data_IF_605709912683
#
_entry.id   IF_605709912683
#
_cell.length_a   1.000
_cell.length_b   1.000
_cell.length_c   1.000
_cell.angle_alpha   90.00
_cell.angle_beta   90.00
_cell.angle_gamma   90.00
#
_symmetry.space_group_name_H-M   'P 1'
#
loop_
_entity.id
_entity.type
_entity.pdbx_description
1 polymer ?
#
# COMPACT_ATOMS: atom_id res chain seq x y z
N UNK A 1 -3.12 11.02 4.18
CA UNK A 1 -2.61 10.70 2.61
C UNK A 1 -1.57 9.25 3.37
N UNK A 2 -2.21 8.23 1.96
CA UNK A 2 -1.97 6.55 2.26
C UNK A 2 -1.08 5.96 1.85
N UNK A 3 0.03 5.50 2.18
CA UNK A 3 1.26 4.38 1.86
C UNK A 3 0.65 3.06 1.59
N UNK A 4 1.21 2.80 0.36
CA UNK A 4 1.03 0.97 0.07
C UNK A 4 2.54 0.60 -0.21
N UNK A 5 2.46 -0.15 0.74
CA UNK A 5 3.50 -0.62 0.61
C UNK A 5 4.18 -2.36 0.26
N UNK A 6 4.79 -2.88 -1.05
CA UNK A 6 5.16 -3.71 -1.58
C UNK A 6 6.57 -4.36 -1.56
N UNK A 7 7.18 -5.60 -1.07
CA UNK A 7 8.39 -5.79 -0.62
C UNK A 7 8.63 -7.98 -1.11
N UNK A 8 9.68 -7.84 -1.10
CA UNK A 8 10.21 -9.21 -1.16
C UNK A 8 9.84 -10.52 -3.04
N UNK A 9 9.37 -9.49 -3.86
CA UNK A 9 9.48 -10.29 -5.16
C UNK A 9 10.46 -10.02 -6.16
N UNK A 10 10.99 -10.88 -6.41
CA UNK A 10 11.63 -11.07 -7.86
C UNK A 10 11.77 -10.23 -8.60
N UNK A 11 13.15 -9.68 -8.93
CA UNK A 11 12.92 -8.27 -9.93
C UNK A 11 12.49 -7.90 -11.02
N UNK A 12 11.86 -9.09 -12.24
CA UNK A 12 11.10 -8.89 -12.79
C UNK A 12 9.57 -8.62 -12.28
N UNK A 13 8.93 -9.54 -11.29
CA UNK A 13 8.15 -9.63 -11.09
C UNK A 13 7.48 -8.00 -10.37
N UNK A 14 8.60 -7.68 -9.77
CA UNK A 14 8.63 -6.28 -9.17
C UNK A 14 8.14 -4.91 -10.21
N UNK A 15 8.64 -4.80 -11.73
CA UNK A 15 9.06 -4.12 -12.43
C UNK A 15 7.25 -4.32 -13.23
N UNK A 16 6.69 -5.55 -13.37
CA UNK A 16 5.43 -6.04 -13.96
C UNK A 16 4.37 -5.17 -12.37
N UNK A 17 4.50 -5.93 -11.41
CA UNK A 17 3.84 -4.87 -10.10
C UNK A 17 3.62 -3.61 -10.04
N UNK A 18 4.97 -3.07 -10.61
CA UNK A 18 5.60 -1.52 -10.05
C UNK A 18 4.32 -1.16 -11.65
N UNK A 19 4.37 -1.14 -12.57
CA UNK A 19 3.62 -1.01 -13.85
C UNK A 19 1.67 -1.24 -13.48
N UNK A 20 1.57 -2.13 -12.87
CA UNK A 20 0.20 -2.43 -12.51
C UNK A 20 0.02 -1.22 -11.42
N UNK A 21 0.81 -1.49 -10.50
CA UNK A 21 0.58 -0.40 -9.56
C UNK A 21 0.51 1.01 -9.65
N UNK A 22 1.51 1.56 -10.66
CA UNK A 22 1.45 2.71 -11.19
C UNK A 22 0.06 2.99 -12.25
N UNK A 23 -0.09 1.98 -13.11
CA UNK A 23 -1.52 2.49 -13.23
C UNK A 23 -3.10 2.49 -12.37
N UNK A 24 -3.00 1.33 -11.55
CA UNK A 24 -3.80 2.01 -10.35
C UNK A 24 -4.19 3.18 -9.14
N UNK A 25 -2.82 3.28 -9.23
CA UNK A 25 -2.85 4.48 -8.62
C UNK A 25 -3.41 5.81 -9.14
N UNK A 26 -2.70 5.26 -10.58
CA UNK A 26 -3.58 6.63 -11.79
C UNK A 26 -5.08 6.56 -12.03
N UNK A 27 -5.51 5.15 -11.97
CA UNK A 27 -6.92 4.91 -11.64
C UNK A 27 -7.92 5.55 -10.20
N UNK A 28 -7.17 5.34 -9.34
CA UNK A 28 -7.54 5.84 -8.07
C UNK A 28 -7.05 7.78 -8.34
N UNK A 29 -6.13 8.12 -8.53
CA UNK A 29 -6.08 9.45 -8.16
C UNK A 29 -7.15 10.24 -9.65
N UNK A 30 -7.32 9.67 -10.82
CA UNK A 30 -8.22 10.14 -11.37
C UNK A 30 -10.00 9.84 -10.82
N UNK A 31 -9.95 9.06 -9.34
CA UNK A 31 -11.28 8.56 -9.21
C UNK A 31 -11.44 9.75 -7.91
N UNK A 32 -10.41 10.73 -7.71
CA UNK A 32 -10.68 11.70 -6.60
C UNK A 32 -10.24 13.31 -7.65
N UNK A 33 -10.84 13.13 -8.81
CA UNK A 33 -10.65 14.98 -9.66
C UNK A 33 -11.81 15.23 -9.36
N UNK A 34 -12.46 15.48 -8.13
CA UNK A 34 -13.20 16.11 -7.21
C UNK A 34 -12.49 16.74 -6.13
N UNK A 35 -11.33 17.14 -6.44
CA UNK A 35 -10.69 18.18 -4.73
C UNK A 35 -10.11 19.23 -5.38
N UNK A 36 -10.21 20.42 -4.71
CA UNK A 36 -9.48 21.37 -4.81
C UNK A 36 -7.72 21.81 -4.82
N UNK A 37 -7.60 22.47 -6.08
CA UNK A 37 -6.14 22.49 -6.43
C UNK A 37 -5.10 22.81 -5.63
N UNK A 38 -5.19 22.34 -3.98
CA UNK A 38 -3.99 22.70 -2.93
C UNK A 38 -3.93 21.60 -2.25
N UNK A 39 -4.60 20.06 -2.47
CA UNK A 39 -4.32 19.31 -1.34
C UNK A 39 -3.66 18.44 -2.29
N UNK A 40 -2.27 18.04 -1.17
CA UNK A 40 -1.58 16.76 -1.37
C UNK A 40 -2.50 15.23 -1.86
N UNK A 41 -1.82 14.54 -3.35
CA UNK A 41 -2.51 13.41 -3.29
C UNK A 41 -2.61 12.21 -2.01
N UNK A 42 -4.25 11.34 -2.21
CA UNK A 42 -4.28 10.98 -0.83
C UNK A 42 -3.96 10.08 -0.87
N UNK A 43 -2.83 9.20 -2.02
CA UNK A 43 -2.68 8.40 -1.83
C UNK A 43 -0.66 8.55 -2.78
N UNK A 44 0.22 7.81 -1.55
CA UNK A 44 1.48 7.78 -2.06
C UNK A 44 2.35 6.36 -2.11
N UNK A 45 2.12 5.57 -2.98
CA UNK A 45 2.30 4.49 -3.45
C UNK A 45 4.10 4.51 -2.95
N UNK A 46 4.30 3.14 -2.46
CA UNK A 46 5.71 3.24 -1.82
C UNK A 46 6.52 1.38 -2.44
N UNK A 47 6.74 1.16 -3.22
CA UNK A 47 7.30 -0.24 -3.55
C UNK A 47 8.72 -0.57 -2.85
N UNK A 48 9.06 -0.99 -2.04
CA UNK A 48 10.76 -1.10 -1.41
C UNK A 48 11.16 -2.97 -1.90
N UNK A 49 11.69 -2.36 -2.36
CA UNK A 49 12.77 -3.69 -3.12
C UNK A 49 13.96 -3.98 -1.93
N UNK A 50 14.44 -3.32 -1.17
CA UNK A 50 15.28 -3.14 -0.27
C UNK A 50 15.45 -2.99 0.95
N UNK A 51 16.27 -3.50 2.11
CA UNK A 51 17.22 -3.50 3.37
C UNK A 51 17.13 -2.01 3.61
N UNK A 52 17.57 -1.15 3.18
CA UNK A 52 17.93 0.53 3.47
C UNK A 52 16.83 1.26 3.24
N UNK A 53 17.56 2.19 3.77
CA UNK A 53 16.68 3.59 3.70
C UNK A 53 15.14 3.70 4.29
N UNK A 54 13.99 4.17 3.69
CA UNK A 54 13.11 4.38 4.49
C UNK A 54 12.21 3.44 4.94
N UNK A 55 12.77 2.62 4.19
CA UNK A 55 11.41 0.68 3.92
C UNK A 55 11.13 0.07 5.75
N UNK A 56 12.64 -0.25 6.05
CA UNK A 56 12.46 -1.26 7.71
C UNK A 56 11.55 0.21 8.89
N UNK A 57 11.78 1.30 8.59
CA UNK A 57 11.13 2.02 9.25
C UNK A 57 9.51 2.46 9.08
N UNK A 58 9.74 2.33 7.50
CA UNK A 58 7.35 1.85 7.18
C UNK A 58 7.10 1.06 7.78
N UNK A 59 7.98 -0.28 6.96
CA UNK A 59 7.52 -2.18 7.98
C UNK A 59 7.47 -1.60 9.31
N UNK A 60 8.25 -1.34 10.46
CA UNK A 60 7.87 -1.30 11.64
C UNK A 60 6.54 -0.21 11.91
N UNK A 61 6.56 0.63 11.63
CA UNK A 61 5.57 1.31 11.78
C UNK A 61 4.19 0.69 11.53
N UNK A 62 4.06 -0.15 10.45
CA UNK A 62 3.39 -1.16 10.05
C UNK A 62 3.56 -2.31 10.63
N UNK A 63 4.31 -2.71 11.33
CA UNK A 63 3.93 -4.04 12.19
C UNK A 63 4.28 -5.21 11.02
N UNK A 64 4.96 -4.84 10.04
CA UNK A 64 4.84 -5.87 8.97
C UNK A 64 6.70 -6.71 9.06
N UNK A 65 6.52 -7.76 9.76
CA UNK A 65 7.28 -8.67 9.95
C UNK A 65 8.30 -9.41 8.66
N UNK A 66 7.48 -10.13 7.92
CA UNK A 66 7.92 -10.83 7.01
C UNK A 66 7.28 -9.96 5.41
N UNK A 67 7.84 -10.66 4.53
CA UNK A 67 7.92 -10.19 2.82
C UNK A 67 7.71 -11.37 2.28
N UNK A 68 6.81 -11.38 1.25
CA UNK A 68 5.99 -10.65 0.56
C UNK A 68 4.80 -10.00 1.60
N UNK A 69 4.47 -8.62 1.59
CA UNK A 69 3.60 -7.89 2.42
C UNK A 69 2.94 -6.69 1.96
N UNK A 70 1.58 -6.29 1.95
CA UNK A 70 0.87 -5.42 1.63
C UNK A 70 0.38 -4.97 3.17
N UNK A 71 0.23 -3.65 2.74
CA UNK A 71 -0.26 -2.70 3.75
C UNK A 71 -0.57 -1.14 3.64
N UNK A 72 -1.81 -1.01 4.21
CA UNK A 72 -1.99 0.46 3.54
C UNK A 72 -1.67 1.38 5.18
N UNK A 73 -1.06 2.65 5.08
CA UNK A 73 -0.45 3.22 6.23
C UNK A 73 -1.81 4.57 6.37
N UNK A 74 -2.32 4.53 7.37
CA UNK A 74 -3.35 5.97 7.54
C UNK A 74 -2.98 6.28 8.37
N UNK A 75 -2.13 7.54 7.90
CA UNK A 75 -1.15 8.85 9.27
C UNK A 75 -2.14 9.34 9.92
N UNK A 76 -3.22 9.69 9.20
CA UNK A 76 -3.90 10.74 9.43
C UNK A 76 -5.10 10.37 10.99
N UNK A 77 -5.18 9.25 10.46
CA UNK A 77 -5.92 8.07 11.76
C UNK A 77 -5.07 7.45 12.64
N UNK A 78 -4.00 7.57 12.56
CA UNK A 78 -2.97 6.23 13.07
C UNK A 78 -3.06 5.27 13.21
N UNK A 79 -3.56 5.08 12.39
CA UNK A 79 -4.27 3.16 11.49
C UNK A 79 -3.03 2.68 10.29
N UNK A 80 -3.50 0.89 10.84
CA UNK A 80 -2.65 0.15 9.87
C UNK A 80 -3.68 -1.00 9.17
N UNK A 81 -3.72 -0.92 7.44
CA UNK A 81 -4.66 -1.79 7.42
C UNK A 81 -3.79 -2.94 6.94
N UNK A 82 -3.89 -4.17 6.90
CA UNK A 82 -2.66 -5.60 6.71
C UNK A 82 -3.68 -6.32 5.60
N UNK A 83 -2.96 -6.52 4.36
CA UNK A 83 -3.43 -7.77 3.83
C UNK A 83 -2.99 -9.12 4.81
N UNK A 84 -3.74 -9.71 5.33
CA UNK A 84 -3.80 -11.31 6.28
C UNK A 84 -3.58 -12.19 5.23
N UNK A 85 -3.07 -13.38 6.02
CA UNK A 85 -3.09 -14.43 5.52
C UNK A 85 -1.66 -14.89 4.25
N UNK A 86 -1.36 -15.66 3.67
CA UNK A 86 -0.17 -16.42 3.17
C UNK A 86 -0.57 -16.31 1.19
N UNK A 87 -1.95 -15.34 1.25
CA UNK A 87 -2.08 -15.08 -0.36
C UNK A 87 -1.00 -14.33 -1.21
N UNK A 88 -0.69 -15.07 -2.67
CA UNK A 88 0.54 -14.74 -3.37
C UNK A 88 0.03 -12.63 -3.71
N UNK A 89 0.79 -11.69 -3.80
CA UNK A 89 0.75 -11.08 -3.99
C UNK A 89 0.68 -10.52 -5.31
N UNK A 90 -0.24 -10.35 -5.75
CA UNK A 90 -0.46 -10.08 -7.59
C UNK A 90 -1.43 -9.30 -7.88
N UNK A 91 -1.48 -8.73 -9.08
CA UNK A 91 -2.50 -7.67 -9.52
C UNK A 91 -4.19 -7.39 -9.21
N UNK A 92 -4.48 -8.83 -8.76
CA UNK A 92 -6.09 -9.37 -8.43
C UNK A 92 -5.90 -8.87 -7.08
N UNK A 93 -5.14 -9.59 -6.44
CA UNK A 93 -5.10 -9.47 -4.97
C UNK A 93 -4.78 -7.47 -4.30
N UNK A 94 -3.92 -7.15 -5.00
CA UNK A 94 -3.76 -5.52 -4.64
C UNK A 94 -5.04 -4.86 -5.37
N UNK A 95 -6.15 -5.15 -6.41
CA UNK A 95 -7.19 -4.87 -6.55
C UNK A 95 -8.45 -4.79 -5.43
N UNK A 96 -8.12 -6.24 -5.70
CA UNK A 96 -9.15 -7.30 -3.93
C UNK A 96 -8.94 -6.22 -2.57
N UNK A 97 -7.83 -5.97 -2.78
CA UNK A 97 -7.70 -5.61 -0.66
C UNK A 97 -7.92 -3.89 -1.22
N UNK A 98 -7.42 -3.66 -2.26
CA UNK A 98 -7.62 -1.72 -2.20
C UNK A 98 -9.26 -1.57 -2.11
N UNK A 99 -10.19 -2.14 -2.92
CA UNK A 99 -11.32 -2.39 -3.18
C UNK A 99 -11.82 -2.62 -1.86
N UNK A 100 -11.85 -3.32 -0.98
CA UNK A 100 -11.74 -3.67 0.21
C UNK A 100 -11.85 -2.28 1.21
N UNK A 101 -10.50 -1.75 1.35
CA UNK A 101 -9.66 -0.98 1.86
C UNK A 101 -10.76 0.33 1.74
N UNK A 102 -11.24 0.25 0.46
CA UNK A 102 -12.37 1.60 0.22
C UNK A 102 -13.79 1.81 0.43
N UNK A 103 -13.97 0.00 0.76
CA UNK A 103 -15.42 0.13 1.31
C UNK A 103 -15.42 -0.21 2.74
N UNK A 104 -14.23 0.12 3.42
CA UNK A 104 -14.20 -0.22 4.85
C UNK A 104 -13.98 -1.27 5.49
N UNK A 105 -14.34 -2.58 4.67
CA UNK A 105 -14.07 -3.79 4.98
C UNK A 105 -12.92 -4.54 5.81
N UNK A 106 -11.40 -3.85 5.25
CA UNK A 106 -10.36 -4.40 6.00
C UNK A 106 -10.00 -3.99 7.32
N UNK A 107 -9.76 -5.17 8.53
CA UNK A 107 -9.71 -4.33 9.88
C UNK A 107 -8.46 -3.79 9.80
N UNK A 108 -8.60 -2.73 10.72
CA UNK A 108 -7.38 -1.71 11.08
C UNK A 108 -6.86 -1.98 12.22
N UNK A 109 -6.02 -2.01 12.23
CA UNK A 109 -4.61 -1.87 13.56
C UNK A 109 -3.73 -0.29 14.19
N UNK A 110 -4.03 -0.47 15.44
CA UNK A 110 -3.19 0.89 15.88
C UNK A 110 -1.84 1.19 15.05
N UNK A 111 -1.16 2.05 15.24
CA UNK A 111 0.01 2.07 14.45
C UNK A 111 0.85 2.14 15.39
N UNK A 112 2.35 1.41 15.26
CA UNK A 112 3.51 1.52 15.70
C UNK A 112 3.81 0.02 16.61
N UNK A 113 2.47 -0.53 16.61
CA UNK A 113 1.92 -2.30 17.64
C UNK A 113 3.18 -2.96 17.46
#
# INVERSE_FOLDING_TARGET
>A
SFCLFLEGLPPKRQHELFTDLMDLASEVLDSFDKRPEHEAPPLLFYVGVQAGGAVPQVRGMCGVEGSPALAVLDVDKEKVFKLKGDKAIDADCLREFLKAYMSGEVASEPLGR
#
